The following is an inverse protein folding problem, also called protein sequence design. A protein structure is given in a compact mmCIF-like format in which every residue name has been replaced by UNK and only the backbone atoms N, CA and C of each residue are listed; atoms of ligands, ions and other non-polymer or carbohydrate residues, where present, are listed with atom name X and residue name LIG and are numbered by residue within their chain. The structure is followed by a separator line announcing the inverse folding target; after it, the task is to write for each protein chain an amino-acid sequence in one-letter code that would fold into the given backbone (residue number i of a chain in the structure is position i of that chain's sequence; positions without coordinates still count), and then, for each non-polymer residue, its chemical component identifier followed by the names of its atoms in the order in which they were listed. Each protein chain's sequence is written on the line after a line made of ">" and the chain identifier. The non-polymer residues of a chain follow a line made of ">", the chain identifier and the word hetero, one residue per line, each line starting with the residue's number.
data_IF_087968936115
#
_entry.id   IF_087968936115
#
_cell.length_a   1.000
_cell.length_b   1.000
_cell.length_c   1.000
_cell.angle_alpha   90.00
_cell.angle_beta   90.00
_cell.angle_gamma   90.00
#
_symmetry.space_group_name_H-M   'P 1'
#
loop_
_entity.id
_entity.type
_entity.pdbx_description
1 polymer ?
#
# COMPACT_ATOMS: atom_id res chain seq x y z
N UNK A 1 -17.17 -28.41 3.28
CA UNK A 1 -17.23 -27.50 4.28
C UNK A 1 -17.79 -26.21 4.38
N UNK A 2 -19.38 -25.74 4.81
CA UNK A 2 -19.31 -24.50 4.63
C UNK A 2 -18.98 -23.78 5.92
N UNK A 3 -18.45 -22.27 5.54
CA UNK A 3 -18.71 -21.04 6.50
C UNK A 3 -19.75 -20.85 7.42
N UNK A 4 -19.78 -20.64 8.02
CA UNK A 4 -21.08 -19.91 8.96
C UNK A 4 -21.36 -18.52 8.58
N UNK A 5 -22.38 -17.96 8.58
CA UNK A 5 -22.75 -16.70 7.71
C UNK A 5 -21.77 -15.64 8.42
N UNK A 6 -21.32 -15.70 9.41
CA UNK A 6 -20.47 -14.37 9.99
C UNK A 6 -19.22 -14.57 10.25
N UNK A 7 -18.77 -15.77 9.77
CA UNK A 7 -17.46 -16.08 9.01
C UNK A 7 -17.32 -15.38 7.71
N UNK A 8 -18.30 -15.80 6.77
CA UNK A 8 -18.10 -15.12 5.52
C UNK A 8 -18.45 -14.01 5.56
N UNK A 9 -19.15 -13.47 6.68
CA UNK A 9 -19.17 -11.72 6.66
C UNK A 9 -17.97 -11.50 6.81
N UNK A 10 -16.91 -11.62 7.60
CA UNK A 10 -16.10 -11.57 8.11
C UNK A 10 -14.86 -11.52 7.07
N UNK A 11 -15.04 -12.79 5.84
CA UNK A 11 -14.02 -13.13 4.68
C UNK A 11 -14.45 -11.68 3.59
N UNK A 12 -15.63 -11.21 3.62
CA UNK A 12 -15.76 -10.47 2.26
C UNK A 12 -15.59 -9.06 2.99
N UNK A 13 -15.29 -8.70 4.06
CA UNK A 13 -14.97 -7.39 4.84
C UNK A 13 -13.65 -7.43 4.32
N UNK A 14 -13.06 -8.34 4.92
CA UNK A 14 -10.89 -8.82 4.90
C UNK A 14 -10.93 -8.42 3.23
N UNK A 15 -11.61 -9.18 2.45
CA UNK A 15 -11.58 -8.70 0.98
C UNK A 15 -11.95 -7.38 0.54
N UNK A 16 -12.69 -6.65 1.42
CA UNK A 16 -12.42 -5.32 0.54
C UNK A 16 -11.91 -4.96 1.60
N UNK A 17 -10.87 -4.90 2.11
CA UNK A 17 -9.97 -3.85 3.22
C UNK A 17 -9.05 -4.24 2.04
N UNK A 18 -8.82 -5.69 1.60
CA UNK A 18 -7.46 -5.85 0.92
C UNK A 18 -7.11 -4.85 -0.40
N UNK A 19 -8.93 -4.86 -0.95
CA UNK A 19 -8.85 -3.84 -2.09
C UNK A 19 -8.74 -2.42 -1.77
N UNK A 20 -9.52 -2.15 -0.70
CA UNK A 20 -8.78 -0.83 -0.51
C UNK A 20 -7.48 -0.39 -0.27
N UNK A 21 -6.91 -1.36 0.71
CA UNK A 21 -5.72 -0.99 1.07
C UNK A 21 -4.63 -0.72 -0.57
N UNK A 22 -4.72 -1.48 -1.55
CA UNK A 22 -4.03 -1.61 -2.67
C UNK A 22 -4.59 -0.27 -3.74
N UNK A 23 -5.59 0.18 -3.45
CA UNK A 23 -6.15 1.25 -4.04
C UNK A 23 -5.04 2.60 -3.58
N UNK A 24 -5.31 2.33 -2.12
CA UNK A 24 -4.79 3.69 -1.35
C UNK A 24 -3.50 3.69 -1.59
N UNK A 25 -2.52 2.35 -1.46
CA UNK A 25 -1.20 2.18 -1.76
C UNK A 25 -0.73 2.53 -3.10
N UNK A 26 -1.38 2.40 -4.25
CA UNK A 26 -1.39 2.70 -5.38
C UNK A 26 -1.36 4.18 -5.53
N UNK A 27 -2.01 4.84 -4.83
CA UNK A 27 -2.35 5.90 -4.57
C UNK A 27 -1.65 7.23 -3.83
N UNK A 28 -0.76 6.32 -2.79
CA UNK A 28 0.46 6.81 -2.26
C UNK A 28 1.91 6.68 -3.79
N UNK A 29 1.96 5.99 -4.32
CA UNK A 29 2.84 5.80 -5.37
C UNK A 29 2.95 6.30 -6.73
N UNK A 30 1.71 6.97 -6.58
CA UNK A 30 1.89 7.20 -8.52
C UNK A 30 0.89 8.81 -7.91
N UNK A 31 1.22 9.55 -9.00
CA UNK A 31 0.99 10.95 -9.19
C UNK A 31 -0.47 11.12 -9.88
N UNK A 32 -1.15 10.08 -10.41
CA UNK A 32 -1.99 9.87 -11.66
C UNK A 32 -3.35 9.47 -10.23
N UNK A 33 -3.02 8.84 -9.05
CA UNK A 33 -4.02 8.10 -8.19
C UNK A 33 -3.86 8.55 -7.21
N UNK A 34 -3.17 9.89 -6.88
CA UNK A 34 -3.19 10.95 -5.42
C UNK A 34 -4.51 11.65 -5.22
N UNK A 35 -5.44 11.59 -6.44
CA UNK A 35 -6.32 12.31 -6.00
C UNK A 35 -7.32 11.34 -5.00
N UNK A 36 -7.15 10.05 -5.01
CA UNK A 36 -7.90 9.51 -4.33
C UNK A 36 -7.57 9.22 -3.25
N UNK A 37 -6.40 10.05 -2.22
CA UNK A 37 -6.08 10.50 -0.93
C UNK A 37 -6.64 12.02 -0.89
N UNK A 38 -7.33 11.97 -1.33
CA UNK A 38 -8.02 13.76 -1.20
C UNK A 38 -9.11 13.19 -0.62
N UNK A 39 -9.89 14.39 0.77
CA UNK A 39 -11.39 14.22 1.11
C UNK A 39 -12.58 14.19 -0.15
N UNK A 40 -12.10 14.66 -1.35
CA UNK A 40 -13.10 14.00 -2.49
C UNK A 40 -13.09 13.33 -2.82
N UNK A 41 -11.97 12.67 -2.67
CA UNK A 41 -11.79 11.30 -3.72
C UNK A 41 -12.30 10.14 -2.63
N UNK A 42 -11.69 10.18 -1.38
CA UNK A 42 -12.37 9.41 -0.25
C UNK A 42 -13.80 9.57 -0.55
N UNK A 43 -14.50 10.76 -0.63
CA UNK A 43 -16.12 11.10 -0.97
C UNK A 43 -16.92 10.12 -1.86
N UNK A 44 -15.76 10.07 -2.72
CA UNK A 44 -16.18 9.35 -4.07
C UNK A 44 -16.02 7.77 -3.74
N UNK A 45 -15.09 7.27 -2.68
CA UNK A 45 -15.07 5.79 -2.70
C UNK A 45 -16.04 5.37 -1.67
N UNK A 46 -16.70 6.37 -0.87
CA UNK A 46 -17.81 6.10 -0.05
C UNK A 46 -19.36 6.16 -1.10
N UNK A 47 -19.21 7.03 -1.90
CA UNK A 47 -20.33 6.42 -3.00
C UNK A 47 -20.37 6.02 -4.00
N UNK A 48 -19.32 4.93 -4.46
CA UNK A 48 -19.56 3.69 -4.73
C UNK A 48 -19.30 2.38 -3.81
N UNK A 49 -19.30 2.80 -2.99
CA UNK A 49 -19.50 1.68 -1.74
C UNK A 49 -18.31 0.93 -1.61
N UNK A 50 -17.35 1.27 -2.21
CA UNK A 50 -15.78 0.65 -1.54
C UNK A 50 -15.60 0.98 -0.05
N UNK A 51 -15.57 2.34 0.24
CA UNK A 51 -15.69 2.52 1.98
C UNK A 51 -16.88 2.61 2.46
N UNK A 52 -17.32 2.57 3.73
CA UNK A 52 -18.43 3.49 4.52
C UNK A 52 -17.68 5.03 5.00
N UNK A 53 -19.12 5.36 5.55
CA UNK A 53 -18.43 7.15 6.09
C UNK A 53 -17.80 7.13 7.18
N UNK A 54 -17.74 5.69 8.47
CA UNK A 54 -17.64 6.07 9.13
C UNK A 54 -15.36 5.85 9.27
N UNK A 55 -15.24 4.56 8.11
CA UNK A 55 -13.87 4.30 7.52
C UNK A 55 -13.39 5.79 7.01
N UNK A 56 -14.30 6.39 6.26
CA UNK A 56 -13.66 7.72 5.17
C UNK A 56 -13.22 8.78 6.65
N UNK A 57 -14.10 8.97 7.43
CA UNK A 57 -13.83 9.97 8.60
C UNK A 57 -12.39 9.41 9.45
N UNK A 58 -12.56 8.11 9.53
CA UNK A 58 -11.31 7.65 10.24
C UNK A 58 -9.99 7.54 9.52
N UNK A 59 -10.16 7.32 8.46
CA UNK A 59 -8.93 8.36 7.37
C UNK A 59 -8.64 9.55 6.79
N UNK A 60 -9.86 10.16 7.25
CA UNK A 60 -9.53 11.92 7.11
C UNK A 60 -8.92 12.33 8.65
N UNK A 61 -8.92 11.67 9.89
CA UNK A 61 -8.41 11.96 11.14
C UNK A 61 -6.82 10.93 10.97
N UNK A 62 -6.99 9.88 10.64
CA UNK A 62 -5.96 9.25 10.31
C UNK A 62 -4.58 9.97 9.62
N UNK A 63 -3.51 10.47 10.30
CA UNK A 63 -2.20 10.35 9.06
C UNK A 63 -1.64 9.02 8.09
N UNK A 64 -1.75 8.37 8.94
CA UNK A 64 -1.19 6.92 8.14
C UNK A 64 -1.58 6.84 7.12
N UNK A 65 -2.93 6.74 6.30
CA UNK A 65 -3.36 6.47 5.17
C UNK A 65 -3.50 4.92 4.67
N UNK A 66 -2.76 4.55 4.10
CA UNK A 66 -2.99 2.80 3.37
C UNK A 66 -2.61 2.13 4.67
N UNK A 67 -1.63 2.81 5.55
CA UNK A 67 -1.07 1.67 6.63
C UNK A 67 -2.32 1.68 7.92
N UNK A 68 -3.30 2.38 8.15
CA UNK A 68 -4.68 2.32 8.56
C UNK A 68 -5.31 1.20 8.16
N UNK A 69 -5.50 0.67 7.15
CA UNK A 69 -6.09 -0.25 6.31
C UNK A 69 -5.22 -1.70 6.97
N UNK A 70 -4.35 -1.38 6.77
CA UNK A 70 -3.57 -2.40 6.77
C UNK A 70 -3.76 -2.99 8.71
N UNK A 71 -3.92 -1.80 9.60
CA UNK A 71 -4.09 -1.98 10.61
C UNK A 71 -5.85 -2.55 11.19
N UNK A 72 -6.47 -2.22 10.44
CA UNK A 72 -7.89 -2.56 10.25
C UNK A 72 -7.83 -4.10 10.11
N UNK A 73 -7.02 -4.41 8.83
CA UNK A 73 -6.83 -6.13 8.61
C UNK A 73 -6.45 -6.76 9.90
N UNK A 74 -5.10 -6.11 10.43
CA UNK A 74 -4.99 -6.86 11.57
C UNK A 74 -5.92 -7.48 12.71
N UNK A 75 -6.08 -6.13 13.13
CA UNK A 75 -7.20 -5.90 14.42
C UNK A 75 -8.64 -6.83 13.81
N UNK A 76 -9.28 -6.71 12.57
CA UNK A 76 -10.22 -8.05 12.60
C UNK A 76 -9.70 -9.57 12.36
N UNK A 77 -8.53 -9.76 12.03
CA UNK A 77 -7.89 -11.03 11.96
C UNK A 77 -7.72 -11.28 13.74
N UNK A 78 -7.21 -10.55 14.47
CA UNK A 78 -7.23 -10.60 15.65
C UNK A 78 -8.58 -10.94 16.20
N UNK A 79 -9.29 -10.04 15.88
CA UNK A 79 -10.77 -10.34 16.73
C UNK A 79 -11.58 -11.73 16.31
N UNK A 80 -11.33 -11.62 15.20
CA UNK A 80 -11.57 -13.15 14.90
C UNK A 80 -11.17 -14.24 15.39
N UNK A 81 -9.55 -14.63 15.49
CA UNK A 81 -9.47 -15.46 15.99
C UNK A 81 -9.51 -15.93 18.14
N UNK A 82 -9.66 -14.58 18.40
CA UNK A 82 -10.82 -14.26 20.05
C UNK A 82 -11.58 -15.05 19.75
N UNK A 83 -12.31 -14.68 18.84
CA UNK A 83 -14.35 -15.12 18.78
C UNK A 83 -14.03 -16.04 18.57
N UNK A 84 -12.80 -16.91 18.44
CA UNK A 84 -13.39 -18.60 17.43
C UNK A 84 -13.57 -18.59 16.13
N UNK A 85 -13.85 -17.48 15.78
CA UNK A 85 -14.03 -17.58 13.85
C UNK A 85 -13.66 -18.42 13.20
N UNK A 86 -12.04 -17.86 13.63
CA UNK A 86 -10.86 -18.61 12.72
C UNK A 86 -10.35 -19.64 13.77
N UNK A 87 -10.32 -20.78 13.51
CA UNK A 87 -9.88 -22.44 14.18
C UNK A 87 -11.05 -22.53 14.99
N UNK A 88 -12.39 -22.24 15.29
CA UNK A 88 -13.73 -22.86 16.17
C UNK A 88 -13.78 -24.15 15.79
N UNK A 89 -13.36 -24.91 14.63
CA UNK A 89 -13.80 -26.27 14.18
C UNK A 89 -13.39 -27.23 15.64
N UNK A 90 -14.25 -28.03 15.66
CA UNK A 90 -14.03 -29.26 16.71
C UNK A 90 -12.77 -29.95 16.27
N UNK A 91 -12.14 -29.93 15.03
CA UNK A 91 -10.89 -30.76 14.30
C UNK A 91 -10.07 -29.97 13.84
N UNK A 92 -9.91 -28.60 14.09
CA UNK A 92 -9.10 -27.75 13.26
C UNK A 92 -8.71 -26.71 13.95
N UNK A 93 -7.43 -26.87 14.23
CA UNK A 93 -6.02 -25.88 14.45
C UNK A 93 -5.76 -25.58 15.21
N UNK A 94 -4.24 -25.15 15.60
CA UNK A 94 -3.89 -24.60 17.12
C UNK A 94 -3.97 -22.96 16.55
N UNK A 95 -4.90 -22.35 17.04
CA UNK A 95 -5.22 -20.61 16.95
C UNK A 95 -4.16 -19.57 17.07
N UNK A 96 -2.76 -20.02 18.30
CA UNK A 96 -1.69 -19.99 18.39
C UNK A 96 -0.59 -19.69 17.16
N UNK A 97 -0.86 -20.85 16.50
CA UNK A 97 -0.04 -21.13 15.20
C UNK A 97 -0.33 -19.95 14.15
N UNK A 98 -1.70 -20.10 13.84
CA UNK A 98 -2.23 -19.11 13.03
C UNK A 98 -2.45 -18.08 13.40
N UNK A 99 -1.93 -17.10 14.37
CA UNK A 99 -1.93 -15.79 14.88
C UNK A 99 -0.76 -15.49 14.70
N UNK A 100 0.16 -16.66 14.49
CA UNK A 100 1.92 -16.28 14.64
C UNK A 100 1.84 -15.97 13.01
N UNK A 101 1.36 -17.13 12.35
CA UNK A 101 1.62 -16.98 10.64
C UNK A 101 0.89 -16.01 10.14
N UNK A 102 -0.74 -15.24 10.56
CA UNK A 102 -1.22 -14.25 10.32
C UNK A 102 -0.29 -13.21 10.80
N UNK A 103 0.45 -12.73 11.58
CA UNK A 103 1.43 -11.87 11.94
C UNK A 103 2.64 -11.66 11.51
N UNK A 104 3.43 -13.01 10.73
CA UNK A 104 4.34 -13.23 10.14
C UNK A 104 4.13 -12.93 8.66
N UNK A 105 2.58 -13.15 8.18
CA UNK A 105 2.03 -12.53 6.57
C UNK A 105 2.04 -11.15 6.85
N UNK A 106 1.51 -10.70 7.55
CA UNK A 106 0.99 -8.83 7.75
C UNK A 106 2.47 -8.24 7.36
N UNK A 107 3.46 -8.70 8.19
CA UNK A 107 4.75 -7.88 8.12
C UNK A 107 5.53 -8.64 6.99
N UNK A 108 5.66 -9.28 6.49
CA UNK A 108 6.00 -9.73 5.33
C UNK A 108 5.10 -8.92 4.11
N UNK A 109 4.10 -8.69 4.48
CA UNK A 109 3.32 -7.75 3.28
C UNK A 109 3.96 -6.30 3.36
N UNK A 110 4.05 -5.98 4.74
CA UNK A 110 4.79 -4.81 4.92
C UNK A 110 6.02 -4.43 4.19
N UNK A 111 6.78 -5.48 4.48
CA UNK A 111 8.28 -5.28 3.49
C UNK A 111 7.85 -5.28 2.45
N UNK A 112 7.34 -6.36 1.84
CA UNK A 112 6.97 -5.81 0.04
C UNK A 112 6.56 -4.64 -0.22
N UNK A 113 5.37 -4.11 0.00
CA UNK A 113 4.49 -2.77 -0.14
C UNK A 113 5.68 -1.54 0.16
N UNK A 114 6.32 -1.65 1.26
CA UNK A 114 7.68 -0.61 1.46
C UNK A 114 8.92 -1.05 0.29
N UNK A 115 9.10 -1.94 -0.29
CA UNK A 115 10.35 -1.97 -1.29
C UNK A 115 9.60 -1.02 -2.27
N UNK A 116 8.56 -1.34 -2.97
CA UNK A 116 7.87 -0.72 -4.11
C UNK A 116 7.82 0.52 -4.30
N UNK A 117 7.76 1.38 -2.83
CA UNK A 117 7.94 2.59 -3.24
C UNK A 117 9.26 2.97 -3.21
N UNK A 118 10.46 2.31 -2.28
CA UNK A 118 11.94 2.90 -2.83
C UNK A 118 12.27 2.29 -4.12
N UNK A 119 11.78 1.21 -4.32
CA UNK A 119 12.19 1.03 -6.18
C UNK A 119 11.47 2.13 -6.66
N UNK A 120 10.36 2.19 -6.68
CA UNK A 120 9.97 3.36 -7.67
C UNK A 120 10.71 4.61 -7.46
N UNK A 121 10.79 4.75 -6.46
CA UNK A 121 11.76 6.19 -6.13
C UNK A 121 12.71 6.73 -6.40
N UNK A 122 13.60 5.02 -7.51
CA UNK A 122 14.26 4.92 -7.78
C UNK A 122 15.97 5.88 -7.85
N UNK A 123 16.07 6.63 -6.70
CA UNK A 123 16.78 7.28 -6.44
C UNK A 123 18.00 7.26 -6.30
N UNK A 124 18.47 7.25 -7.60
CA UNK A 124 20.23 7.18 -8.22
C UNK A 124 20.71 8.89 -7.25
N UNK A 125 21.69 8.10 -6.60
CA UNK A 125 22.76 8.98 -5.86
C UNK A 125 22.41 10.69 -6.37
N UNK A 126 22.29 11.53 -6.00
CA UNK A 126 22.04 12.83 -6.40
C UNK A 126 23.58 13.04 -7.36
N UNK A 127 24.98 12.78 -6.63
CA UNK A 127 26.04 13.03 -7.15
C UNK A 127 26.10 12.40 -8.59
N UNK A 128 25.65 11.57 -8.94
CA UNK A 128 25.88 10.42 -9.70
C UNK A 128 24.77 11.40 -11.35
N UNK A 129 23.70 11.83 -10.66
CA UNK A 129 22.99 12.01 -11.67
C UNK A 129 23.18 13.84 -12.26
N UNK A 130 24.33 14.49 -11.02
CA UNK A 130 24.90 15.64 -11.57
C UNK A 130 26.40 15.52 -12.16
N UNK A 131 26.64 14.21 -12.12
CA UNK A 131 28.26 14.46 -12.25
C UNK A 131 27.90 14.23 -14.06
N UNK A 132 27.01 13.30 -14.55
CA UNK A 132 26.85 12.96 -15.84
C UNK A 132 26.16 14.03 -16.64
N UNK A 133 24.85 14.95 -15.65
CA UNK A 133 24.86 16.25 -16.20
C UNK A 133 25.80 17.52 -16.56
N UNK A 134 26.94 17.44 -15.79
CA UNK A 134 27.91 18.30 -15.90
C UNK A 134 28.76 17.83 -16.84
N UNK A 135 28.98 16.51 -16.92
CA UNK A 135 29.52 15.60 -18.43
C UNK A 135 28.80 16.03 -19.89
N UNK A 136 27.74 15.98 -19.85
CA UNK A 136 27.12 16.44 -20.75
C UNK A 136 26.80 17.69 -21.57
N UNK A 137 26.76 18.47 -20.07
CA UNK A 137 26.45 20.23 -20.13
C UNK A 137 28.15 20.52 -20.71
N UNK A 138 29.11 19.77 -20.53
CA UNK A 138 30.10 20.24 -21.35
C UNK A 138 30.78 19.62 -22.46
N UNK A 139 30.27 18.60 -22.35
CA UNK A 139 30.25 18.25 -23.87
C UNK A 139 29.17 19.12 -25.16
N UNK A 140 28.11 19.21 -25.03
CA UNK A 140 27.56 20.31 -25.60
C UNK A 140 28.17 21.32 -25.46
N UNK A 141 28.37 22.10 -24.85
CA UNK A 141 29.05 23.48 -24.00
C UNK A 141 30.90 23.50 -25.17
N UNK A 142 31.33 22.58 -25.80
CA UNK A 142 32.97 22.51 -26.07
C UNK A 142 31.80 22.07 -27.20
N UNK A 143 31.28 21.48 -27.99
CA UNK A 143 31.02 21.22 -29.28
C UNK A 143 31.18 22.36 -30.15
N UNK A 144 30.24 23.72 -30.17
CA UNK A 144 30.73 24.85 -31.18
C UNK A 144 31.92 24.73 -31.38
N UNK A 145 33.04 25.08 -30.39
CA UNK A 145 34.52 24.88 -30.22
C UNK A 145 35.05 24.59 -31.60
N UNK A 146 35.09 23.57 -31.13
CA UNK A 146 35.32 22.42 -31.79
C UNK A 146 35.30 21.90 -33.59
N UNK A 147 33.84 22.12 -33.40
CA UNK A 147 33.17 22.31 -35.01
C UNK A 147 33.40 23.70 -35.85
N UNK A 148 33.91 24.68 -34.74
CA UNK A 148 34.54 25.79 -35.59
C UNK A 148 36.15 25.95 -36.20
N UNK A 149 36.60 24.90 -35.61
CA UNK A 149 38.28 24.42 -36.00
C UNK A 149 38.28 23.40 -36.71
N UNK A 150 37.08 22.37 -37.12
CA UNK A 150 37.06 21.75 -37.77
C UNK A 150 36.92 22.01 -39.52
N UNK A 151 36.42 23.19 -39.58
CA UNK A 151 36.32 23.99 -40.88
C UNK A 151 36.88 24.67 -41.41
#
# INVERSE_FOLDING_TARGET
>A
GEFTEDARKMLLLLARYVRLFSMLLYGSCTARFAILRTPRGLGELVRRGAITDAERNALLQSSMGHNAVLEWMATLMNSALRDGRLCGSSTGGNPVALQMTLQAKMTELRGAYASIEDELTGRMPLAYTQLVQIMADLLIGFTPFALVHSV
#
